data_IF_656529874383
#
_entry.id   IF_656529874383
#
_cell.length_a   1.000
_cell.length_b   1.000
_cell.length_c   1.000
_cell.angle_alpha   90.00
_cell.angle_beta   90.00
_cell.angle_gamma   90.00
#
_symmetry.space_group_name_H-M   'P 1'
#
loop_
_entity.id
_entity.type
_entity.pdbx_description
1 polymer ?
#
# COMPACT_ATOMS: atom_id res chain seq x y z
N UNK A 1 7.08 -13.77 8.16
CA UNK A 1 5.80 -12.95 6.83
C UNK A 1 4.65 -12.62 7.72
N UNK A 2 4.03 -13.33 8.87
CA UNK A 2 3.12 -13.44 9.68
C UNK A 2 3.48 -11.86 10.77
N UNK A 3 4.32 -11.57 11.28
CA UNK A 3 5.12 -10.32 12.15
C UNK A 3 4.67 -9.13 11.04
N UNK A 4 5.23 -9.23 9.86
CA UNK A 4 5.24 -8.05 8.94
C UNK A 4 3.85 -7.80 8.43
N UNK A 5 2.81 -9.06 8.07
CA UNK A 5 1.65 -8.76 7.58
C UNK A 5 0.90 -7.86 9.14
N UNK A 6 0.89 -8.30 10.03
CA UNK A 6 0.13 -7.92 11.59
C UNK A 6 0.57 -6.27 11.52
N UNK A 7 1.87 -5.87 11.47
CA UNK A 7 2.75 -4.67 11.29
C UNK A 7 1.98 -3.61 10.45
N UNK A 8 1.81 -4.13 9.13
CA UNK A 8 1.42 -4.05 8.53
C UNK A 8 0.17 -3.95 8.53
N UNK A 9 -1.05 -4.25 9.00
CA UNK A 9 -2.26 -4.03 9.43
C UNK A 9 -2.76 -2.80 10.25
N UNK A 10 -1.75 -3.18 11.04
CA UNK A 10 -1.70 -2.21 12.61
C UNK A 10 -1.25 -0.62 12.05
N UNK A 11 -0.22 -0.60 11.49
CA UNK A 11 0.44 0.94 11.50
C UNK A 11 0.06 1.50 9.94
N UNK A 12 -0.75 0.69 8.83
CA UNK A 12 -0.50 1.24 7.54
C UNK A 12 -2.02 0.97 7.27
N UNK A 13 -2.89 0.29 7.87
CA UNK A 13 -4.04 0.46 7.69
C UNK A 13 -4.56 -0.88 5.92
N UNK A 14 -3.38 -1.75 5.87
CA UNK A 14 -3.66 -2.27 4.38
C UNK A 14 -4.11 -3.78 4.42
N UNK A 15 -4.94 -4.59 4.45
CA UNK A 15 -5.60 -5.09 4.65
C UNK A 15 -5.29 -6.38 2.96
N UNK A 16 -5.83 -7.67 2.93
CA UNK A 16 -5.55 -8.42 2.00
C UNK A 16 -6.75 -8.41 1.66
N UNK A 17 -7.38 -7.76 -0.09
CA UNK A 17 -8.56 -7.88 -0.23
C UNK A 17 -9.16 -9.01 -1.60
N UNK A 18 -8.06 -9.11 -2.85
CA UNK A 18 -8.21 -10.44 -3.11
C UNK A 18 -6.92 -10.83 -3.36
N UNK A 19 -6.04 -12.12 -2.43
CA UNK A 19 -4.83 -12.44 -2.88
C UNK A 19 -4.55 -12.97 -4.02
N UNK A 20 -5.69 -13.54 -4.59
CA UNK A 20 -5.02 -14.70 -6.03
C UNK A 20 -4.82 -13.54 -6.86
N UNK A 21 -5.28 -12.08 -7.29
CA UNK A 21 -5.29 -11.30 -8.21
C UNK A 21 -4.30 -9.82 -7.35
N UNK A 22 -3.67 -9.92 -6.42
CA UNK A 22 -2.71 -9.05 -5.67
C UNK A 22 -3.09 -7.85 -5.76
N UNK A 23 -4.17 -8.10 -5.06
CA UNK A 23 -5.48 -6.77 -4.81
C UNK A 23 -5.11 -6.73 -3.34
N UNK A 24 -4.95 -5.25 -2.76
CA UNK A 24 -5.40 -4.97 -1.27
C UNK A 24 -5.81 -4.09 -1.25
N UNK A 25 -6.76 -3.71 0.34
CA UNK A 25 -7.52 -2.04 0.42
C UNK A 25 -7.04 -1.55 1.66
N UNK A 26 -6.92 -0.18 1.16
CA UNK A 26 -6.22 1.19 2.49
C UNK A 26 -7.84 1.34 3.34
N UNK A 27 -7.49 1.00 4.63
CA UNK A 27 -9.28 0.54 5.00
C UNK A 27 -9.40 2.18 5.81
N UNK A 28 -8.38 2.84 6.09
CA UNK A 28 -8.40 4.12 6.75
C UNK A 28 -7.67 5.63 6.41
N UNK A 29 -8.37 6.12 5.92
CA UNK A 29 -7.11 7.69 5.83
C UNK A 29 -7.21 8.41 7.21
N UNK A 30 -5.48 8.83 7.41
CA UNK A 30 -5.62 10.04 8.34
C UNK A 30 -6.15 11.30 8.22
N UNK A 31 -6.43 12.22 8.77
CA UNK A 31 -7.02 13.33 8.64
C UNK A 31 -6.55 14.34 9.38
N UNK A 32 -6.16 15.27 8.93
CA UNK A 32 -5.49 16.60 10.16
C UNK A 32 -7.14 17.28 9.70
N UNK A 33 -7.70 17.77 10.80
CA UNK A 33 -8.97 19.03 10.73
C UNK A 33 -9.39 19.42 9.35
N UNK A 34 -9.92 19.30 8.69
CA UNK A 34 -10.08 20.50 7.61
C UNK A 34 -9.98 19.70 6.59
N UNK A 35 -10.79 20.55 5.61
CA UNK A 35 -11.20 19.98 3.87
C UNK A 35 -10.34 19.80 3.26
N UNK A 36 -9.08 18.93 3.58
CA UNK A 36 -8.00 18.79 2.79
C UNK A 36 -8.11 17.55 2.27
N UNK A 37 -8.14 16.89 1.13
CA UNK A 37 -8.07 15.52 0.86
C UNK A 37 -7.40 14.35 1.04
N UNK A 38 -7.06 13.25 0.65
CA UNK A 38 -6.19 12.33 1.59
C UNK A 38 -4.62 12.81 1.36
N UNK A 39 -4.13 12.59 2.77
CA UNK A 39 -2.65 12.63 3.21
C UNK A 39 -1.72 11.91 2.10
N UNK A 40 -0.93 12.40 1.00
CA UNK A 40 -0.38 11.72 0.06
C UNK A 40 1.06 11.10 0.63
N UNK A 41 1.55 11.30 1.91
CA UNK A 41 2.33 10.15 2.37
C UNK A 41 1.90 9.38 2.92
N UNK A 42 0.45 9.06 3.58
CA UNK A 42 -0.01 7.98 3.74
C UNK A 42 -0.07 7.10 2.33
N UNK A 43 -0.57 7.84 1.94
CA UNK A 43 -1.01 6.50 0.14
C UNK A 43 0.07 6.07 0.07
N UNK A 44 1.40 7.38 -0.36
CA UNK A 44 2.72 6.14 -0.51
C UNK A 44 2.96 4.94 0.77
N UNK A 45 2.77 5.01 2.03
CA UNK A 45 3.31 4.07 2.93
C UNK A 45 2.64 3.08 2.34
N UNK A 46 0.84 3.20 2.47
CA UNK A 46 0.14 1.38 1.77
C UNK A 46 0.27 1.24 0.52
N UNK A 47 0.86 1.94 -0.13
CA UNK A 47 0.69 1.30 -1.57
C UNK A 47 2.41 0.69 -1.22
N UNK A 48 3.17 1.18 -0.48
CA UNK A 48 5.23 0.27 -0.37
C UNK A 48 4.42 -0.44 0.38
N UNK A 49 3.21 -0.78 1.78
CA UNK A 49 3.10 -2.03 2.46
C UNK A 49 2.44 -2.86 1.50
N UNK A 50 1.30 -2.63 0.30
CA UNK A 50 0.66 -3.04 -0.71
C UNK A 50 1.84 -4.14 -1.11
N UNK A 51 3.20 -3.42 -1.62
CA UNK A 51 4.15 -4.06 -2.64
C UNK A 51 4.53 -4.76 -1.86
N UNK A 52 5.38 -4.75 -0.45
CA UNK A 52 5.70 -5.56 0.37
C UNK A 52 4.88 -7.09 0.41
N UNK A 53 3.84 -7.04 0.74
CA UNK A 53 2.99 -7.86 0.96
C UNK A 53 2.73 -9.09 -0.39
N UNK A 54 2.80 -8.63 -1.60
CA UNK A 54 3.12 -9.06 -3.10
C UNK A 54 4.33 -10.15 -3.05
N UNK A 55 5.55 -9.74 -2.20
CA UNK A 55 7.16 -10.02 -2.43
C UNK A 55 7.34 -11.21 -1.02
N UNK A 56 8.23 -12.03 -1.59
CA UNK A 56 8.97 -13.04 -0.17
C UNK A 56 9.91 -11.99 0.85
N UNK A 57 9.81 -12.01 1.95
CA UNK A 57 10.02 -11.52 3.12
C UNK A 57 11.61 -11.14 2.63
N UNK A 58 12.74 -12.01 1.75
CA UNK A 58 14.00 -11.48 2.05
C UNK A 58 14.18 -10.21 0.69
N UNK A 59 13.25 -10.00 0.29
CA UNK A 59 12.97 -9.27 -0.55
C UNK A 59 12.31 -7.27 0.17
N UNK A 60 13.55 -6.45 0.12
CA UNK A 60 12.93 -4.98 0.40
C UNK A 60 13.65 -3.71 -0.60
N UNK A 61 12.22 -2.95 -0.13
CA UNK A 61 12.51 -1.78 -1.18
C UNK A 61 13.25 -1.00 -1.33
N UNK A 62 14.35 -0.70 -2.30
CA UNK A 62 15.32 -0.13 -2.93
C UNK A 62 14.85 1.60 -3.45
N UNK A 63 13.99 1.70 -3.82
CA UNK A 63 13.25 2.71 -4.82
C UNK A 63 12.00 2.58 -4.89
N UNK A 64 11.23 3.88 -5.36
CA UNK A 64 9.65 3.71 -5.44
C UNK A 64 9.85 5.34 -6.22
N UNK A 65 9.25 5.06 -7.42
CA UNK A 65 8.81 6.28 -8.37
C UNK A 65 7.23 6.30 -8.19
N UNK A 66 6.30 7.44 -8.20
CA UNK A 66 4.86 7.38 -8.31
C UNK A 66 4.72 9.08 -8.48
N UNK A 67 3.48 9.47 -9.32
CA UNK A 67 2.58 10.04 -9.47
C UNK A 67 1.46 10.56 -8.69
N UNK A 68 1.07 11.46 -8.56
CA UNK A 68 -0.47 12.07 -7.84
C UNK A 68 -1.06 12.52 -8.96
N UNK A 69 -2.02 11.35 -9.11
CA UNK A 69 -2.84 12.32 -10.14
C UNK A 69 -4.28 12.76 -10.13
N UNK A 70 -4.29 12.57 -9.33
CA UNK A 70 -6.27 12.79 -8.44
C UNK A 70 -6.30 13.34 -6.94
N UNK A 71 -6.91 14.00 -6.61
CA UNK A 71 -7.17 13.78 -5.01
C UNK A 71 -7.97 12.96 -4.41
N UNK A 72 -7.91 11.89 -3.21
CA UNK A 72 -8.65 10.84 -3.07
C UNK A 72 -9.80 11.63 -1.78
N UNK A 73 -10.72 10.89 -2.12
CA UNK A 73 -12.15 11.29 -0.77
C UNK A 73 -11.18 10.48 0.15
N UNK A 74 -11.17 11.11 1.64
CA UNK A 74 -11.33 10.33 2.48
C UNK A 74 -12.00 9.15 3.34
N UNK A 75 -12.95 9.30 2.81
CA UNK A 75 -14.35 8.36 3.23
C UNK A 75 -14.39 7.11 2.50
N UNK A 76 -13.52 7.13 1.29
CA UNK A 76 -13.48 5.93 0.26
C UNK A 76 -12.76 5.33 0.48
N UNK A 77 -12.34 3.57 0.17
CA UNK A 77 -11.29 2.95 0.50
C UNK A 77 -10.85 2.92 -0.16
N UNK A 78 -9.56 2.87 -0.48
CA UNK A 78 -8.13 2.61 -1.46
C UNK A 78 -7.68 1.55 -1.83
N UNK A 79 -8.09 1.14 -3.45
CA UNK A 79 -8.10 -0.27 -3.98
C UNK A 79 -6.34 -0.36 -4.22
N UNK A 80 -4.90 -1.35 -3.83
CA UNK A 80 -3.88 -1.16 -4.69
C UNK A 80 -4.12 -2.23 -5.43
N UNK A 81 -3.71 -2.07 -6.26
CA UNK A 81 -3.51 -3.03 -7.30
C UNK A 81 -1.93 -3.44 -7.60
N UNK A 82 -1.42 -4.83 -7.41
CA UNK A 82 -0.24 -5.18 -7.73
C UNK A 82 0.24 -5.70 -8.82
N UNK A 83 0.88 -4.95 -9.27
CA UNK A 83 1.36 -5.78 -10.81
C UNK A 83 2.70 -6.24 -10.78
N UNK A 84 2.93 -7.84 -11.12
CA UNK A 84 4.55 -7.88 -11.20
C UNK A 84 5.19 -7.68 -12.23
N UNK A 85 5.99 -7.11 -12.81
CA UNK A 85 6.50 -6.53 -13.93
C UNK A 85 7.61 -7.68 -14.11
N UNK A 86 8.18 -7.60 -13.09
CA UNK A 86 9.72 -8.68 -13.32
C UNK A 86 9.93 -9.08 -12.44
N UNK A 87 10.36 -10.63 -12.36
CA UNK A 87 11.39 -11.52 -11.16
C UNK A 87 12.41 -11.77 -11.27
N UNK A 88 13.41 -11.08 -10.73
CA UNK A 88 14.37 -11.99 -11.06
C UNK A 88 15.54 -12.02 -9.57
N UNK A 89 16.67 -12.56 -9.65
CA UNK A 89 16.93 -13.22 -8.35
C UNK A 89 17.35 -12.56 -7.27
N UNK A 90 18.09 -11.18 -7.89
CA UNK A 90 18.52 -10.36 -6.90
C UNK A 90 17.17 -9.05 -7.35
N UNK A 91 16.84 -8.67 -7.98
CA UNK A 91 15.67 -7.43 -8.57
C UNK A 91 13.97 -8.13 -8.37
#
# INVERSE_FOLDING_TARGET
MEQVKREIKKYFYVEDYDKENDIYVGTKSWSFGGPRGMFGGQVIAQTIAAAILSVEPEYHIHSMHLQFLLGGKRDDPIYFHVERTRDGKYI
#
